data_IF_007582996409
#
_entry.id   IF_007582996409
#
_cell.length_a   1.000
_cell.length_b   1.000
_cell.length_c   1.000
_cell.angle_alpha   90.00
_cell.angle_beta   90.00
_cell.angle_gamma   90.00
#
_symmetry.space_group_name_H-M   'P 1'
#
loop_
_entity.id
_entity.type
_entity.pdbx_description
1 polymer ?
#
# COMPACT_ATOMS: atom_id res chain seq x y z
N UNK A 1 10.36 -11.58 -9.27
CA UNK A 1 10.43 -10.57 -10.48
C UNK A 1 11.64 -9.54 -9.65
N UNK A 2 12.32 -8.86 -10.23
CA UNK A 2 12.99 -7.75 -9.68
C UNK A 2 12.09 -6.31 -10.06
N UNK A 3 11.83 -5.74 -8.61
CA UNK A 3 11.27 -4.58 -8.43
C UNK A 3 12.11 -3.60 -7.64
N UNK A 4 11.55 -2.50 -8.20
CA UNK A 4 11.78 -1.17 -7.40
C UNK A 4 10.42 -0.62 -6.77
N UNK A 5 10.94 -0.27 -5.33
CA UNK A 5 9.98 0.62 -4.89
C UNK A 5 9.76 2.19 -4.66
N UNK A 6 9.26 3.35 -5.22
CA UNK A 6 9.31 4.70 -5.12
C UNK A 6 9.05 4.89 -4.10
N UNK A 7 9.48 5.26 -3.26
CA UNK A 7 9.14 5.67 -1.73
C UNK A 7 8.64 5.37 -0.46
N UNK A 8 8.87 5.20 1.13
CA UNK A 8 9.03 4.81 1.55
C UNK A 8 7.54 4.55 2.97
N UNK A 9 6.70 4.74 2.44
CA UNK A 9 5.62 4.92 3.00
C UNK A 9 5.09 3.61 3.56
N UNK A 10 3.54 3.78 3.69
CA UNK A 10 2.98 2.17 4.57
C UNK A 10 2.68 1.94 2.93
N UNK A 11 2.22 2.56 2.07
CA UNK A 11 1.85 1.36 0.67
C UNK A 11 3.21 0.79 -0.31
N UNK A 12 4.46 1.06 0.60
CA UNK A 12 5.20 0.23 0.30
C UNK A 12 5.74 -0.45 0.82
N UNK A 13 5.67 -0.37 1.92
CA UNK A 13 6.36 -0.89 3.06
C UNK A 13 4.80 -2.21 3.03
N UNK A 14 3.76 -2.10 2.80
CA UNK A 14 2.82 -3.42 2.80
C UNK A 14 2.92 -4.43 1.53
N UNK A 15 2.92 -3.37 0.26
CA UNK A 15 3.45 -4.21 -0.89
C UNK A 15 4.30 -5.35 -0.89
N UNK A 16 5.64 -4.08 -1.18
CA UNK A 16 7.23 -4.62 -0.37
C UNK A 16 7.25 -5.96 -0.14
N UNK A 17 6.48 -6.13 1.61
CA UNK A 17 6.62 -6.72 2.47
C UNK A 17 5.86 -8.47 1.75
N UNK A 18 4.82 -8.40 1.18
CA UNK A 18 4.06 -9.78 0.21
C UNK A 18 5.21 -10.04 -0.92
N UNK A 19 5.85 -9.10 -1.44
CA UNK A 19 6.47 -9.82 -2.73
C UNK A 19 8.07 -10.13 -2.31
N UNK A 20 8.63 -9.66 -1.31
CA UNK A 20 9.48 -10.49 -0.90
C UNK A 20 9.34 -11.66 -0.38
N UNK A 21 8.05 -11.98 0.63
CA UNK A 21 7.55 -13.46 0.66
C UNK A 21 7.42 -14.26 -0.05
N UNK A 22 7.24 -13.46 -1.72
CA UNK A 22 6.73 -14.53 -2.07
C UNK A 22 8.01 -14.75 -3.84
N UNK A 23 9.32 -14.67 -2.85
CA UNK A 23 10.63 -14.54 -3.81
C UNK A 23 10.88 -13.98 -4.67
N UNK A 24 10.60 -12.32 -4.73
CA UNK A 24 10.79 -11.23 -5.32
C UNK A 24 11.64 -10.41 -5.24
N UNK A 25 13.36 -10.10 -5.54
CA UNK A 25 14.01 -9.28 -5.31
C UNK A 25 13.24 -7.73 -5.14
N UNK A 26 13.29 -7.12 -4.09
CA UNK A 26 12.80 -5.73 -4.24
C UNK A 26 14.13 -4.73 -3.74
N UNK A 27 14.16 -3.64 -4.43
CA UNK A 27 15.14 -2.37 -3.91
C UNK A 27 14.38 -1.09 -3.69
N UNK A 28 14.22 -0.82 -2.48
CA UNK A 28 13.59 -0.03 -1.88
C UNK A 28 13.91 1.69 -1.92
N UNK A 29 13.88 2.54 -2.85
CA UNK A 29 14.36 4.24 -3.06
C UNK A 29 14.12 4.93 -2.30
N UNK A 30 14.56 5.97 -1.50
CA UNK A 30 14.33 6.86 -0.96
C UNK A 30 14.87 8.23 -1.10
N UNK A 31 14.22 9.02 -0.68
CA UNK A 31 14.96 10.65 -0.77
C UNK A 31 16.18 10.73 0.57
N UNK A 32 15.48 9.81 1.08
CA UNK A 32 16.20 10.06 2.71
C UNK A 32 16.69 8.68 3.13
N UNK A 33 18.01 8.29 2.82
CA UNK A 33 18.82 7.16 3.34
C UNK A 33 17.80 6.65 4.08
N UNK A 34 18.08 6.96 5.44
CA UNK A 34 17.78 6.23 6.80
C UNK A 34 16.30 6.17 6.66
N UNK A 35 15.22 6.26 6.25
CA UNK A 35 13.51 5.85 5.87
C UNK A 35 14.07 5.10 5.21
N UNK A 36 14.98 5.06 3.63
CA UNK A 36 14.88 3.64 2.98
C UNK A 36 15.62 2.70 3.76
N UNK A 37 16.60 2.39 4.52
CA UNK A 37 17.48 1.79 4.96
C UNK A 37 16.04 1.10 6.20
N UNK A 38 15.83 1.89 6.99
CA UNK A 38 14.69 1.57 7.91
C UNK A 38 13.50 0.72 7.44
N UNK A 39 13.26 1.30 6.39
CA UNK A 39 12.28 0.27 5.37
C UNK A 39 12.30 -0.90 5.21
N UNK A 40 13.92 -1.25 4.31
CA UNK A 40 14.16 -2.49 3.73
C UNK A 40 14.50 -2.68 4.77
N UNK A 41 15.30 -2.76 6.02
CA UNK A 41 15.25 -3.43 7.28
C UNK A 41 13.96 -4.66 8.10
N UNK A 42 13.10 -3.50 7.64
CA UNK A 42 11.41 -4.11 8.33
C UNK A 42 10.81 -4.68 7.53
N UNK A 43 10.91 -4.54 6.03
CA UNK A 43 10.76 -5.87 4.92
C UNK A 43 11.40 -6.76 4.90
N UNK A 44 12.57 -6.89 4.98
CA UNK A 44 13.22 -8.19 5.45
C UNK A 44 13.71 -8.89 4.17
N UNK A 45 14.04 -10.27 4.03
CA UNK A 45 14.10 -10.84 3.34
C UNK A 45 15.23 -10.83 2.26
N UNK A 46 16.08 -9.91 2.45
CA UNK A 46 17.00 -9.24 1.68
C UNK A 46 16.97 -8.09 0.94
N UNK A 47 15.56 -7.94 1.10
CA UNK A 47 15.10 -6.03 0.39
C UNK A 47 16.50 -4.95 0.38
N UNK A 48 17.08 -4.29 0.02
CA UNK A 48 18.08 -3.81 -0.23
C UNK A 48 17.32 -2.04 0.11
N UNK A 49 18.10 -0.70 0.30
CA UNK A 49 17.64 0.38 0.46
C UNK A 49 18.57 1.05 -0.65
N UNK A 50 17.54 2.16 -1.36
CA UNK A 50 19.13 3.15 -2.78
C UNK A 50 18.01 4.62 -2.47
N UNK A 51 19.28 4.98 -3.78
CA UNK A 51 18.47 6.08 -4.44
C UNK A 51 17.50 5.50 -4.83
N UNK A 52 16.01 6.76 -5.58
CA UNK A 52 14.96 6.43 -6.10
C UNK A 52 15.71 5.86 -7.45
N UNK A 53 16.45 6.53 -7.94
CA UNK A 53 17.15 6.35 -9.40
C UNK A 53 17.36 4.93 -9.63
N UNK A 54 18.16 4.40 -8.22
CA UNK A 54 18.77 2.80 -8.23
C UNK A 54 17.65 2.07 -8.42
N UNK A 55 16.60 2.14 -7.78
CA UNK A 55 15.52 1.71 -7.69
C UNK A 55 14.84 1.38 -8.92
N UNK A 56 14.56 2.02 -9.88
CA UNK A 56 14.15 2.37 -11.01
C UNK A 56 14.58 1.55 -12.00
N UNK A 57 16.18 2.01 -12.17
CA UNK A 57 16.67 0.65 -12.47
C UNK A 57 17.15 -0.37 -12.30
N UNK A 58 17.02 -0.89 -11.52
CA UNK A 58 16.79 -2.17 -10.76
C UNK A 58 15.64 -3.01 -11.37
N UNK A 59 14.71 -1.85 -11.26
CA UNK A 59 13.15 -2.87 -11.30
C UNK A 59 12.49 -3.17 -12.66
N UNK A 60 11.96 -4.18 -13.07
CA UNK A 60 11.23 -4.77 -14.17
C UNK A 60 10.01 -4.13 -14.13
N UNK A 61 9.02 -4.37 -12.76
CA UNK A 61 8.38 -3.35 -12.55
C UNK A 61 8.31 -2.50 -10.88
N UNK A 62 8.13 -1.30 -11.32
CA UNK A 62 8.54 -0.43 -10.47
C UNK A 62 6.93 0.65 -9.88
N UNK A 63 6.84 0.45 -8.26
CA UNK A 63 6.25 0.87 -7.55
C UNK A 63 6.35 2.47 -7.39
N UNK A 64 5.16 2.91 -7.90
CA UNK A 64 5.28 4.20 -7.16
C UNK A 64 4.33 4.32 -6.17
N UNK A 65 4.93 4.05 -5.24
CA UNK A 65 4.19 4.60 -3.87
C UNK A 65 4.87 6.13 -3.33
N UNK A 66 4.01 6.70 -4.10
CA UNK A 66 4.29 8.16 -3.65
C UNK A 66 3.20 9.12 -3.43
N UNK A 67 2.89 10.01 -2.82
CA UNK A 67 1.94 11.24 -2.89
C UNK A 67 1.74 11.55 -4.65
N UNK A 68 0.78 11.83 -4.75
CA UNK A 68 0.38 12.37 -6.64
C UNK A 68 1.17 13.43 -7.01
N UNK A 69 1.29 14.02 -6.64
CA UNK A 69 2.21 15.28 -7.08
C UNK A 69 3.50 15.00 -7.30
N UNK A 70 4.32 14.24 -5.70
CA UNK A 70 5.52 13.78 -6.10
C UNK A 70 6.14 12.84 -7.04
N UNK A 71 4.54 12.00 -7.28
CA UNK A 71 4.85 10.54 -8.01
C UNK A 71 5.02 11.13 -9.52
N UNK A 72 4.23 12.15 -9.97
CA UNK A 72 4.36 12.75 -11.48
C UNK A 72 6.17 13.30 -11.63
N UNK A 73 6.29 14.21 -10.62
CA UNK A 73 7.73 14.84 -10.49
C UNK A 73 9.06 13.87 -10.40
N UNK A 74 8.37 12.64 -9.98
CA UNK A 74 9.61 11.70 -9.78
C UNK A 74 10.10 10.93 -10.72
N UNK A 75 8.66 10.60 -11.93
CA UNK A 75 8.65 9.83 -12.87
C UNK A 75 9.02 10.59 -14.13
N UNK A 76 8.98 11.93 -13.91
CA UNK A 76 9.75 13.32 -15.12
C UNK A 76 11.47 12.98 -14.83
N UNK A 77 11.62 12.83 -13.54
CA UNK A 77 13.19 12.90 -13.30
C UNK A 77 13.15 11.45 -14.44
N UNK A 78 12.89 10.52 -13.74
CA UNK A 78 13.54 9.26 -13.85
C UNK A 78 13.39 8.44 -15.49
N UNK A 79 12.65 9.59 -15.98
CA UNK A 79 11.79 8.82 -17.47
C UNK A 79 12.68 7.73 -18.27
N UNK A 80 14.27 8.21 -17.91
CA UNK A 80 14.82 6.99 -18.80
C UNK A 80 15.39 6.14 -18.17
N UNK A 81 15.32 6.19 -16.68
CA UNK A 81 15.27 4.51 -16.54
C UNK A 81 13.85 4.25 -16.00
N UNK A 82 12.95 4.72 -16.36
CA UNK A 82 11.77 4.01 -16.56
C UNK A 82 11.22 3.51 -17.66
N UNK A 83 12.21 3.81 -18.89
CA UNK A 83 11.89 3.15 -20.71
C UNK A 83 12.01 1.56 -20.37
N UNK A 84 10.67 1.15 -21.09
CA UNK A 84 10.34 0.07 -21.29
C UNK A 84 9.83 -0.62 -19.92
N UNK A 85 9.67 -0.66 -18.70
CA UNK A 85 9.81 -0.87 -17.42
C UNK A 85 8.13 -1.02 -17.46
N UNK A 86 7.59 -1.33 -16.17
CA UNK A 86 5.98 -1.27 -15.54
C UNK A 86 6.04 -0.27 -14.83
N UNK A 87 5.52 0.90 -15.00
CA UNK A 87 5.55 1.55 -14.03
C UNK A 87 3.74 1.49 -13.19
N UNK A 88 4.03 1.02 -11.80
CA UNK A 88 2.87 0.23 -11.19
C UNK A 88 2.36 1.67 -10.18
N UNK A 89 1.47 2.59 -10.40
CA UNK A 89 0.80 3.09 -9.79
C UNK A 89 -0.22 3.05 -8.64
N UNK A 90 0.05 3.13 -7.57
CA UNK A 90 -1.05 3.00 -6.43
C UNK A 90 -1.46 4.10 -5.89
N UNK A 91 -1.37 5.31 -6.60
CA UNK A 91 -1.80 6.60 -5.87
C UNK A 91 -3.01 6.67 -6.05
N UNK A 92 -3.38 8.35 -4.78
CA UNK A 92 -5.28 8.70 -4.92
C UNK A 92 -4.82 10.10 -5.00
N UNK A 93 -4.81 10.76 -6.29
CA UNK A 93 -4.90 12.52 -6.06
C UNK A 93 -6.00 13.02 -5.41
N UNK A 94 -5.85 12.99 -4.36
CA UNK A 94 -7.15 13.44 -3.05
C UNK A 94 -6.18 14.51 -2.13
N UNK A 95 -6.85 16.07 -2.19
CA UNK A 95 -6.45 16.67 -1.98
C UNK A 95 -6.94 17.11 -0.46
N UNK A 96 -7.10 18.18 0.49
CA UNK A 96 -8.25 18.73 1.76
C UNK A 96 -9.45 18.69 1.08
N UNK A 97 -10.34 18.45 2.07
CA UNK A 97 -11.80 18.07 2.02
C UNK A 97 -11.95 16.67 1.08
N UNK A 98 -11.30 16.01 0.91
CA UNK A 98 -11.24 14.60 0.52
C UNK A 98 -11.93 14.70 -1.46
N UNK A 99 -11.55 16.42 -2.03
CA UNK A 99 -11.41 16.52 -3.27
C UNK A 99 -10.30 15.85 -4.31
N UNK A 100 -11.29 15.61 -5.35
CA UNK A 100 -10.34 15.12 -6.41
C UNK A 100 -9.60 15.99 -7.23
N UNK A 101 -7.91 15.83 -7.22
CA UNK A 101 -6.95 16.92 -7.93
C UNK A 101 -7.31 16.69 -9.08
N UNK A 102 -7.91 15.50 -10.11
CA UNK A 102 -8.02 15.60 -11.10
C UNK A 102 -9.34 15.23 -11.72
N UNK A 103 -10.18 15.95 -10.81
CA UNK A 103 -11.77 16.34 -11.62
C UNK A 103 -11.42 17.32 -12.73
N UNK A 104 -12.20 17.26 -13.97
CA UNK A 104 -12.52 17.54 -14.96
C UNK A 104 -10.82 17.14 -15.79
N UNK A 105 -10.19 16.65 -15.53
CA UNK A 105 -8.93 16.46 -16.13
C UNK A 105 -8.63 14.87 -16.21
N UNK A 106 -7.00 14.85 -16.67
CA UNK A 106 -6.25 13.28 -17.28
C UNK A 106 -6.25 12.87 -15.61
N UNK A 107 -6.54 11.67 -15.63
CA UNK A 107 -6.30 10.66 -14.28
C UNK A 107 -4.94 11.03 -13.69
N UNK A 108 -4.72 10.88 -12.48
CA UNK A 108 -3.15 10.30 -11.90
C UNK A 108 -2.27 9.34 -12.93
N UNK A 109 -2.82 8.18 -13.06
CA UNK A 109 -2.14 7.30 -14.09
C UNK A 109 -1.62 7.47 -15.45
N UNK A 110 -2.81 8.91 -16.13
CA UNK A 110 -2.08 9.37 -17.40
C UNK A 110 -1.57 10.69 -17.16
N UNK A 111 -1.62 11.26 -16.12
CA UNK A 111 -0.71 12.24 -15.70
C UNK A 111 0.82 11.75 -15.52
N UNK A 112 0.95 10.49 -14.93
CA UNK A 112 2.24 9.56 -15.07
C UNK A 112 2.79 9.07 -16.16
N UNK A 113 2.03 8.74 -17.18
CA UNK A 113 2.04 7.99 -18.26
C UNK A 113 2.64 9.39 -19.14
N UNK A 114 1.89 10.54 -18.88
CA UNK A 114 2.83 11.62 -19.59
C UNK A 114 4.35 12.25 -19.27
N UNK A 115 4.25 11.76 -18.08
CA UNK A 115 5.74 12.06 -17.22
C UNK A 115 6.70 11.14 -17.84
N UNK A 116 6.71 9.85 -17.88
CA UNK A 116 7.18 8.83 -18.37
C UNK A 116 6.55 7.81 -19.34
N UNK A 117 7.17 8.71 -20.58
CA UNK A 117 6.33 8.31 -21.85
C UNK A 117 6.53 6.94 -22.63
N UNK A 118 7.83 6.59 -21.88
CA UNK A 118 8.67 5.21 -22.18
C UNK A 118 8.21 3.90 -21.21
N UNK A 119 7.31 4.31 -20.61
CA UNK A 119 7.11 2.89 -19.53
C UNK A 119 5.40 2.90 -19.33
N UNK A 120 5.46 1.68 -19.20
CA UNK A 120 4.17 1.08 -19.05
C UNK A 120 3.37 1.15 -18.25
N UNK A 121 2.80 2.29 -17.94
CA UNK A 121 1.80 2.37 -16.87
C UNK A 121 0.85 1.52 -16.57
N UNK A 122 0.54 1.11 -15.28
CA UNK A 122 -0.36 0.21 -14.74
C UNK A 122 -1.06 0.84 -13.21
N UNK A 123 -2.12 0.32 -13.65
CA UNK A 123 -3.43 1.23 -12.11
C UNK A 123 -3.66 0.13 -11.41
N UNK A 124 -2.95 0.30 -10.08
CA UNK A 124 -4.01 -0.92 -8.97
C UNK A 124 -3.58 -0.47 -7.84
N UNK A 125 -4.01 -1.37 -7.05
CA UNK A 125 -3.83 -1.18 -5.29
C UNK A 125 -4.40 -0.16 -4.37
N UNK A 126 -4.96 1.25 -5.60
CA UNK A 126 -5.41 2.36 -4.48
C UNK A 126 -6.54 1.86 -4.02
N UNK A 127 -7.36 1.32 -3.81
CA UNK A 127 -8.58 0.30 -3.35
C UNK A 127 -8.74 0.93 -1.59
N UNK A 128 -8.01 0.57 -1.06
CA UNK A 128 -7.77 0.20 0.25
C UNK A 128 -6.65 0.84 1.07
N UNK A 129 -6.96 0.80 2.39
CA UNK A 129 -5.64 1.69 2.84
C UNK A 129 -4.32 0.50 3.29
N UNK A 130 -3.60 1.56 3.56
CA UNK A 130 -2.22 -0.09 3.42
C UNK A 130 -2.45 -1.01 4.76
N UNK A 131 -3.10 -0.70 5.80
CA UNK A 131 -3.50 -1.92 6.69
C UNK A 131 -3.78 -2.77 6.43
N UNK A 132 -5.14 -2.81 4.80
CA UNK A 132 -6.00 -3.68 4.81
C UNK A 132 -5.04 -4.34 3.78
N UNK A 133 -3.71 -3.88 2.87
CA UNK A 133 -2.78 -4.85 2.74
C UNK A 133 -1.75 -5.17 3.26
N UNK A 134 -1.50 -5.20 4.82
CA UNK A 134 -0.79 -5.52 5.83
C UNK A 134 -1.44 -6.74 6.12
N UNK A 135 -2.76 -7.42 5.66
CA UNK A 135 -3.22 -8.64 6.18
C UNK A 135 -2.60 -9.18 5.96
N UNK A 136 -3.00 -10.65 6.07
CA UNK A 136 -1.65 -12.29 5.53
C UNK A 136 -2.91 -13.06 5.61
N UNK A 137 -3.56 -13.53 4.19
CA UNK A 137 -3.42 -12.90 3.28
C UNK A 137 -4.62 -12.06 3.30
N UNK A 138 -4.44 -11.14 2.63
CA UNK A 138 -5.73 -9.56 2.45
C UNK A 138 -7.03 -10.02 1.75
N UNK A 139 -7.89 -10.44 2.96
CA UNK A 139 -8.97 -11.57 2.70
C UNK A 139 -10.17 -10.72 3.52
N UNK A 140 -11.13 -11.04 2.83
CA UNK A 140 -12.56 -10.28 3.15
C UNK A 140 -14.01 -11.57 3.37
N UNK A 141 -14.43 -11.65 4.48
CA UNK A 141 -15.15 -12.70 4.16
C UNK A 141 -15.06 -13.87 3.75
N UNK A 142 -13.98 -14.79 4.09
CA UNK A 142 -13.43 -15.45 3.58
C UNK A 142 -12.54 -15.76 1.93
N UNK A 143 -12.74 -14.85 1.39
CA UNK A 143 -12.60 -14.38 0.20
C UNK A 143 -11.12 -13.61 -0.41
N UNK A 144 -10.35 -13.75 -1.15
CA UNK A 144 -9.06 -12.73 -1.65
C UNK A 144 -9.85 -11.60 -2.16
N UNK A 145 -8.82 -10.56 -1.30
CA UNK A 145 -9.73 -9.30 -1.96
C UNK A 145 -9.45 -9.22 -3.37
N UNK A 146 -10.36 -8.53 -4.29
CA UNK A 146 -10.34 -8.24 -5.38
C UNK A 146 -9.29 -6.97 -6.06
N UNK A 147 -8.17 -6.96 -6.85
CA UNK A 147 -7.77 -5.83 -6.72
C UNK A 147 -7.88 -5.52 -8.81
N UNK A 148 -8.63 -4.39 -8.86
CA UNK A 148 -9.05 -3.47 -10.19
C UNK A 148 -7.25 -3.34 -10.84
N UNK A 149 -7.16 -4.01 -12.37
CA UNK A 149 -5.47 -3.55 -13.00
C UNK A 149 -6.35 -2.93 -14.02
N UNK A 150 -5.55 -1.67 -14.24
CA UNK A 150 -5.62 -1.29 -15.45
C UNK A 150 -4.82 -0.52 -16.09
N UNK A 151 -4.45 -0.65 -17.88
CA UNK A 151 -3.29 -0.31 -18.42
C UNK A 151 -3.44 -0.91 -20.09
N UNK A 152 -2.77 -0.62 -20.74
CA UNK A 152 -2.70 -0.36 -21.99
C UNK A 152 -1.99 -1.94 -22.72
N UNK A 153 -0.61 -1.69 -22.02
CA UNK A 153 0.33 -2.98 -22.72
C UNK A 153 -0.28 -4.77 -21.66
N UNK A 154 -0.10 -5.12 -22.63
CA UNK A 154 -0.66 -6.50 -22.31
C UNK A 154 0.74 -7.76 -21.11
N UNK A 155 1.54 -7.01 -21.59
CA UNK A 155 2.73 -7.82 -20.68
C UNK A 155 3.13 -6.88 -19.54
N UNK A 156 2.57 -6.05 -19.51
CA UNK A 156 2.48 -5.07 -18.15
C UNK A 156 1.49 -5.40 -17.14
N UNK A 157 -0.11 -5.45 -17.88
CA UNK A 157 -0.57 -6.13 -17.55
C UNK A 157 -1.17 -7.83 -16.79
N UNK A 158 0.68 -8.36 -17.68
CA UNK A 158 0.46 -9.76 -17.40
C UNK A 158 1.05 -9.77 -15.73
N UNK A 159 2.49 -9.16 -15.79
CA UNK A 159 3.57 -8.70 -14.32
C UNK A 159 2.10 -8.16 -13.49
N UNK A 160 1.73 -7.68 -13.71
CA UNK A 160 0.81 -6.77 -12.16
C UNK A 160 -0.21 -7.73 -12.14
N UNK A 161 -0.90 -9.06 -12.99
CA UNK A 161 -1.48 -9.54 -12.01
C UNK A 161 -1.67 -10.30 -11.69
N UNK A 162 0.33 -11.37 -11.51
CA UNK A 162 1.04 -11.93 -11.33
C UNK A 162 1.30 -11.15 -9.35
N UNK A 163 1.87 -10.24 -9.25
CA UNK A 163 2.13 -9.61 -8.25
C UNK A 163 1.16 -8.95 -7.53
N UNK A 164 -0.45 -9.17 -7.45
CA UNK A 164 -1.46 -9.24 -7.15
C UNK A 164 -1.79 -10.92 -6.44
N UNK A 165 -1.58 -11.97 -7.53
CA UNK A 165 -1.98 -12.55 -7.03
C UNK A 165 -0.57 -13.52 -5.44
N UNK A 166 0.38 -12.69 -5.85
CA UNK A 166 1.64 -13.21 -5.15
C UNK A 166 1.30 -11.65 -3.60
N UNK A 167 0.33 -11.00 -3.70
CA UNK A 167 -0.04 -10.56 -2.27
C UNK A 167 -1.37 -11.22 -1.56
N UNK A 168 -1.98 -12.88 -2.02
CA UNK A 168 -2.60 -13.24 -1.88
C UNK A 168 -4.07 -12.39 -2.45
N UNK A 169 -4.22 -11.89 -3.55
CA UNK A 169 -5.26 -10.90 -4.34
C UNK A 169 -5.63 -11.71 -5.45
N UNK A 170 -7.18 -11.64 -5.58
CA UNK A 170 -7.70 -11.81 -6.79
C UNK A 170 -7.40 -10.74 -7.98
N UNK A 171 -6.78 -10.82 -9.29
CA UNK A 171 -6.93 -10.02 -10.42
C UNK A 171 -7.80 -9.16 -10.88
N UNK A 172 -8.78 -8.53 -11.20
CA UNK A 172 -9.86 -8.52 -11.89
C UNK A 172 -9.42 -6.89 -12.90
N UNK A 173 -10.12 -7.74 -14.17
CA UNK A 173 -9.85 -6.51 -15.37
C UNK A 173 -10.43 -5.16 -15.38
N UNK A 174 -9.63 -4.43 -15.40
CA UNK A 174 -9.84 -2.76 -15.34
C UNK A 174 -10.22 -2.09 -16.76
N UNK A 175 -10.00 -2.77 -17.63
CA UNK A 175 -9.93 -2.38 -19.16
C UNK A 175 -8.16 -1.04 -19.01
N UNK A 176 -8.54 -0.17 -20.80
CA UNK A 176 -7.02 0.58 -20.54
C UNK A 176 -7.46 1.67 -19.62
N UNK A 177 -5.88 2.75 -19.86
CA UNK A 177 -5.33 3.16 -18.40
C UNK A 177 -6.33 4.49 -18.75
N UNK A 178 -7.29 4.75 -19.62
CA UNK A 178 -8.30 5.76 -19.67
C UNK A 178 -9.63 5.14 -18.87
N UNK A 179 -9.65 4.38 -18.27
CA UNK A 179 -10.74 3.82 -16.64
C UNK A 179 -9.19 4.36 -15.66
N UNK A 180 -8.65 4.42 -15.16
CA UNK A 180 -8.00 4.77 -14.45
C UNK A 180 -8.86 5.97 -13.25
N UNK A 181 -9.25 7.03 -13.99
CA UNK A 181 -9.85 7.93 -13.13
C UNK A 181 -11.46 7.86 -12.67
N UNK A 182 -12.37 6.54 -13.41
CA UNK A 182 -13.79 6.39 -13.71
C UNK A 182 -13.77 5.61 -11.75
N UNK A 183 -12.94 5.29 -10.85
CA UNK A 183 -12.92 4.48 -10.45
C UNK A 183 -13.65 4.87 -9.04
N UNK A 184 -13.48 5.91 -8.50
CA UNK A 184 -14.18 6.56 -7.37
C UNK A 184 -15.56 6.66 -7.09
N UNK A 185 -16.10 6.73 -8.34
CA UNK A 185 -17.88 6.23 -8.37
C UNK A 185 -18.08 5.04 -8.28
N UNK A 186 -19.16 4.45 -7.80
CA UNK A 186 -19.74 3.22 -7.78
C UNK A 186 -19.87 2.79 -8.83
N UNK A 187 -19.86 1.90 -9.74
CA UNK A 187 -20.43 1.71 -11.23
C UNK A 187 -22.18 2.21 -10.92
N UNK A 188 -22.67 3.11 -11.15
CA UNK A 188 -23.90 3.46 -11.65
C UNK A 188 -24.77 1.89 -11.86
N UNK A 189 -25.55 1.67 -10.74
CA UNK A 189 -25.77 0.21 -10.88
C UNK A 189 -27.04 0.35 -11.90
N UNK A 190 -26.74 -0.56 -13.14
CA UNK A 190 -27.54 -0.54 -14.16
C UNK A 190 -28.42 -1.68 -13.71
N UNK A 191 -29.39 -1.44 -13.81
CA UNK A 191 -30.55 -2.15 -13.09
C UNK A 191 -30.79 -3.52 -13.42
N UNK A 192 -29.69 -4.21 -13.82
CA UNK A 192 -29.91 -5.72 -14.89
C UNK A 192 -29.08 -6.51 -13.55
N UNK A 193 -28.52 -5.94 -12.29
CA UNK A 193 -28.25 -7.09 -11.19
C UNK A 193 -28.68 -7.35 -10.36
N UNK A 194 -29.93 -7.60 -10.28
CA UNK A 194 -31.19 -7.77 -8.89
C UNK A 194 -31.64 -8.96 -9.07
N UNK A 195 -31.28 -9.60 -7.91
CA UNK A 195 -31.75 -10.97 -7.49
C UNK A 195 -33.02 -10.24 -6.26
N UNK A 196 -33.54 -11.02 -6.06
CA UNK A 196 -34.85 -10.76 -5.33
C UNK A 196 -34.66 -10.45 -3.50
N UNK A 197 -33.64 -10.49 -3.09
CA UNK A 197 -33.10 -10.45 -1.77
C UNK A 197 -32.60 -9.04 -1.40
N UNK A 198 -31.73 -8.19 -1.63
CA UNK A 198 -31.44 -7.14 -1.50
C UNK A 198 -32.07 -5.54 -1.82
N UNK A 199 -33.28 -5.54 -1.24
CA UNK A 199 -33.95 -4.23 -1.36
C UNK A 199 -33.86 -3.77 0.01
N UNK A 200 -32.50 -3.42 0.31
CA UNK A 200 -32.33 -2.63 2.31
C UNK A 200 -32.54 -1.05 1.39
N UNK A 201 -33.14 -0.73 2.56
CA UNK A 201 -33.26 0.56 2.21
C UNK A 201 -32.70 1.77 3.01
N UNK A 202 -32.98 2.94 2.60
CA UNK A 202 -32.08 3.43 2.62
C UNK A 202 -31.57 3.91 4.12
N UNK A 203 -31.90 3.62 5.27
CA UNK A 203 -32.10 3.87 6.72
C UNK A 203 -30.87 3.10 7.67
N UNK A 204 -30.11 1.96 7.04
CA UNK A 204 -29.46 1.28 7.34
C UNK A 204 -27.83 1.62 7.44
N UNK A 205 -27.36 2.71 6.75
CA UNK A 205 -25.48 3.48 6.97
C UNK A 205 -25.37 4.24 8.13
N UNK A 206 -26.44 4.35 9.14
CA UNK A 206 -26.19 5.00 10.49
C UNK A 206 -25.66 4.30 11.76
N UNK A 207 -25.27 2.73 11.39
CA UNK A 207 -24.77 2.11 12.31
C UNK A 207 -23.47 1.58 11.87
N UNK A 208 -21.84 2.60 12.10
CA UNK A 208 -21.14 2.30 12.41
C UNK A 208 -20.50 2.40 13.83
N UNK A 209 -20.28 2.00 14.17
CA UNK A 209 -19.40 1.68 15.76
C UNK A 209 -18.52 2.31 16.06
N UNK A 210 -18.64 3.92 16.02
CA UNK A 210 -17.49 4.75 16.29
C UNK A 210 -17.30 4.01 18.00
N UNK A 211 -16.50 3.38 18.54
CA UNK A 211 -16.05 3.18 19.88
C UNK A 211 -14.79 4.43 19.91
N UNK A 212 -14.89 5.42 21.10
CA UNK A 212 -14.17 6.15 21.88
C UNK A 212 -14.05 5.67 23.24
N UNK A 213 -13.02 4.56 23.42
CA UNK A 213 -12.51 4.35 24.59
C UNK A 213 -11.40 4.80 24.71
N UNK A 214 -11.55 6.05 25.91
CA UNK A 214 -11.79 5.76 27.62
C UNK A 214 -10.36 5.96 28.00
N UNK A 215 -9.83 6.78 28.81
CA UNK A 215 -8.42 6.55 29.64
C UNK A 215 -8.71 6.02 30.68
N UNK A 216 -7.79 4.78 30.58
CA UNK A 216 -7.65 3.88 31.51
C UNK A 216 -7.09 4.72 32.89
N UNK A 217 -8.19 4.68 34.16
CA UNK A 217 -7.42 5.28 35.26
C UNK A 217 -7.38 4.36 36.16
N UNK A 218 -5.74 4.39 36.12
CA UNK A 218 -4.96 3.20 37.52
C UNK A 218 -5.10 3.37 39.04
N UNK A 219 -6.67 2.80 39.50
CA UNK A 219 -6.27 2.67 40.77
C UNK A 219 -5.58 1.84 41.28
N UNK A 220 -4.99 2.35 42.01
CA UNK A 220 -4.15 1.47 43.46
C UNK A 220 -4.90 -0.18 44.24
N UNK A 221 -3.97 -0.86 44.03
CA UNK A 221 -5.27 -1.53 45.12
C UNK A 221 -4.01 -0.97 46.27
N UNK A 222 -5.59 -1.46 47.75
CA UNK A 222 -4.51 -0.68 48.99
C UNK A 222 -4.58 -1.73 49.26
N UNK A 223 -2.68 -2.24 50.11
CA UNK A 223 -2.42 -3.30 51.42
C UNK A 223 -1.92 -2.10 52.26
N UNK A 224 -2.13 -2.01 53.69
CA UNK A 224 -1.88 -2.09 54.96
C UNK A 224 -0.97 -2.87 55.46
N UNK A 225 0.19 -2.71 56.07
CA UNK A 225 0.56 -2.67 57.93
C UNK A 225 0.75 -3.83 57.86
N UNK A 226 1.78 -4.43 58.45
CA UNK A 226 3.27 -4.12 58.54
C UNK A 226 3.89 -5.97 58.60
N UNK A 227 4.90 -5.99 58.72
CA UNK A 227 6.20 -5.34 59.52
C UNK A 227 7.64 -6.02 59.27
N UNK A 228 8.47 -5.33 60.31
CA UNK A 228 10.06 -5.94 60.12
C UNK A 228 10.92 -6.97 59.78
N UNK A 229 11.87 -6.29 59.27
CA UNK A 229 12.89 -7.62 59.01
C UNK A 229 14.17 -7.00 58.60
N UNK A 230 14.85 -6.20 58.90
CA UNK A 230 16.29 -5.70 58.83
C UNK A 230 17.09 -6.90 58.73
N UNK A 231 17.84 -7.23 58.26
CA UNK A 231 19.38 -7.28 57.93
C UNK A 231 20.07 -8.13 56.33
N UNK A 232 20.97 -6.85 56.18
CA UNK A 232 21.42 -7.37 55.19
C UNK A 232 23.20 -7.86 55.65
N UNK A 233 23.68 -8.57 55.94
CA UNK A 233 24.97 -9.37 56.08
C UNK A 233 25.92 -9.38 54.80
N UNK A 234 27.26 -9.22 54.79
CA UNK A 234 28.00 -9.24 54.15
C UNK A 234 28.84 -10.50 54.22
N UNK A 235 29.57 -10.72 53.09
CA UNK A 235 30.81 -11.70 52.36
C UNK A 235 31.38 -13.08 52.89
N UNK A 236 31.76 -13.47 51.80
CA UNK A 236 33.09 -14.44 51.98
C UNK A 236 32.70 -16.11 52.19
N UNK A 237 33.47 -16.93 51.05
CA UNK A 237 34.36 -17.42 51.29
C UNK A 237 33.84 -19.10 50.64
N UNK A 238 34.83 -19.91 49.80
CA UNK A 238 34.78 -21.09 49.31
C UNK A 238 33.81 -21.75 48.40
N UNK A 239 34.03 -22.16 47.43
CA UNK A 239 35.19 -23.59 47.23
C UNK A 239 35.53 -23.40 45.80
#
# INVERSE_FOLDING_TARGET
MRIGVLGTGGMADALATHWVRAGHEVTVGGRDVDKAERLATRIGGGAKPASLRVAAEFGQVVLAALPFDAGVSVARELRVALDGKVLLDCSNPVGPGFRLLTEGGPSAARQLAAAAPGAHVVKAFNLCHEDVWRMRPPVFDGRPLAVRVCGDDGAALARVRELVRDVGCAPVAGGGLERAGSWRRPPRCSSRCGSPSQRMSRRSLLRWPMRPDRAVSMQKPARGLMADGVVVRRAAGGE
#
